data_IF_664701695972
#
_entry.id   IF_664701695972
#
_cell.length_a   1.000
_cell.length_b   1.000
_cell.length_c   1.000
_cell.angle_alpha   90.00
_cell.angle_beta   90.00
_cell.angle_gamma   90.00
#
_symmetry.space_group_name_H-M   'P 1'
#
loop_
_entity.id
_entity.type
_entity.pdbx_description
1 polymer ?
#
# COMPACT_ATOMS: atom_id res chain seq x y z
N UNK A 1 -1.25 11.44 29.20
CA UNK A 1 -1.00 11.43 28.88
C UNK A 1 -1.36 11.90 28.05
N UNK A 2 -1.03 12.36 28.26
CA UNK A 2 -0.89 12.87 27.60
C UNK A 2 -0.65 13.47 26.61
N UNK A 3 -1.70 13.05 25.87
CA UNK A 3 -1.44 13.61 24.89
C UNK A 3 -1.62 14.50 24.74
N UNK A 4 -1.54 14.32 24.68
CA UNK A 4 -1.40 15.49 24.56
C UNK A 4 -1.08 16.69 23.36
N UNK A 5 -1.47 17.11 23.73
CA UNK A 5 -2.07 18.13 22.49
C UNK A 5 -1.79 18.50 21.59
N UNK A 6 -2.10 17.26 20.73
CA UNK A 6 -1.09 17.20 19.99
C UNK A 6 -1.70 18.28 18.55
N UNK A 7 -0.69 18.89 17.86
CA UNK A 7 -1.60 19.42 16.95
C UNK A 7 -1.41 18.85 15.93
N UNK A 8 -0.55 17.25 16.24
CA UNK A 8 -0.76 16.36 14.96
C UNK A 8 -0.84 15.17 15.26
N UNK A 9 -2.44 14.62 14.94
CA UNK A 9 -2.87 13.72 15.76
C UNK A 9 -1.84 12.07 14.90
N UNK A 10 -1.60 11.54 15.72
CA UNK A 10 -0.92 10.50 15.44
C UNK A 10 -1.60 9.20 14.24
N UNK A 11 -0.85 9.04 13.08
CA UNK A 11 -1.91 8.12 12.74
C UNK A 11 -2.86 7.08 12.86
N UNK A 12 -3.75 6.46 12.95
CA UNK A 12 -4.75 5.73 13.00
C UNK A 12 -4.36 4.31 12.57
N UNK A 13 -3.63 3.48 13.34
CA UNK A 13 -3.35 2.00 12.66
C UNK A 13 -4.27 1.36 12.10
N UNK A 14 -5.22 1.31 13.43
CA UNK A 14 -6.47 0.44 12.67
C UNK A 14 -7.28 1.18 11.35
N UNK A 15 -7.21 2.19 11.22
CA UNK A 15 -7.62 2.80 9.92
C UNK A 15 -7.04 2.25 8.94
N UNK A 16 -5.45 2.54 9.13
CA UNK A 16 -4.75 2.25 8.05
C UNK A 16 -5.01 0.69 7.70
N UNK A 17 -4.71 0.01 8.54
CA UNK A 17 -4.94 -1.62 8.11
C UNK A 17 -6.39 -2.07 7.42
N UNK A 18 -7.17 -1.47 8.18
CA UNK A 18 -8.42 -1.92 7.84
C UNK A 18 -8.89 -1.03 6.07
N UNK A 19 -8.06 -0.23 5.60
CA UNK A 19 -7.89 0.60 4.22
C UNK A 19 -7.30 -0.42 3.83
N UNK A 20 -5.75 -0.58 4.41
CA UNK A 20 -5.04 -1.81 3.50
C UNK A 20 -5.39 -3.14 3.57
N UNK A 21 -7.02 -3.72 3.75
CA UNK A 21 -7.63 -5.09 3.76
C UNK A 21 -8.40 -5.16 2.69
N UNK A 22 -8.18 -4.09 1.76
CA UNK A 22 -9.10 -4.72 0.31
C UNK A 22 -8.50 -4.62 -0.43
N UNK A 23 -8.42 -5.65 -1.47
CA UNK A 23 -7.48 -5.70 -2.74
C UNK A 23 -7.80 -4.64 -4.01
N UNK A 24 -9.05 -4.48 -4.29
CA UNK A 24 -8.65 -2.99 -5.02
C UNK A 24 -8.33 -1.89 -3.89
N UNK A 25 -8.35 -1.25 -3.24
CA UNK A 25 -7.79 -0.32 -2.80
C UNK A 25 -6.03 -0.54 -2.40
N UNK A 26 -6.07 -1.38 -2.29
CA UNK A 26 -4.06 -1.96 -2.33
C UNK A 26 -3.92 -1.61 -3.80
N UNK A 27 -4.52 -2.07 -5.09
CA UNK A 27 -4.30 -1.49 -6.17
C UNK A 27 -4.10 -0.11 -6.66
N UNK A 28 -5.59 0.26 -6.01
CA UNK A 28 -5.33 1.91 -6.03
C UNK A 28 -4.10 2.54 -5.53
N UNK A 29 -3.61 2.42 -3.83
CA UNK A 29 -2.34 3.00 -3.34
C UNK A 29 -1.20 2.26 -4.53
N UNK A 30 -1.01 1.24 -5.40
CA UNK A 30 0.06 0.70 -6.38
C UNK A 30 0.29 1.65 -7.38
N UNK A 31 -0.97 1.93 -7.78
CA UNK A 31 -1.23 3.00 -8.91
C UNK A 31 -0.81 4.68 -8.53
N UNK A 32 -0.91 4.21 -7.28
CA UNK A 32 -0.59 5.99 -6.95
C UNK A 32 0.76 6.68 -6.66
N UNK A 33 1.28 5.40 -6.15
CA UNK A 33 2.98 5.06 -6.30
C UNK A 33 3.63 5.56 -7.32
N UNK A 34 3.12 5.22 -8.43
CA UNK A 34 3.58 5.58 -9.65
C UNK A 34 3.59 7.19 -10.20
N UNK A 35 2.24 8.06 -9.64
CA UNK A 35 2.12 9.13 -9.54
C UNK A 35 0.73 9.63 -9.69
N UNK A 36 0.51 10.67 -9.51
CA UNK A 36 -0.83 11.03 -9.06
C UNK A 36 -1.79 10.80 -10.47
N UNK A 37 -2.98 10.57 -9.80
CA UNK A 37 -4.52 10.03 -11.33
C UNK A 37 -5.67 9.87 -11.08
N UNK A 38 -6.20 10.77 -11.69
CA UNK A 38 -7.58 11.49 -11.63
C UNK A 38 -8.21 10.07 -11.19
N UNK A 39 -9.84 10.14 -11.40
CA UNK A 39 -10.90 8.82 -10.95
C UNK A 39 -10.61 7.62 -12.12
N UNK A 40 -11.00 8.66 -13.40
CA UNK A 40 -10.70 7.85 -15.14
C UNK A 40 -9.86 7.21 -15.02
N UNK A 41 -8.54 7.68 -14.74
CA UNK A 41 -7.02 7.42 -14.99
C UNK A 41 -7.20 5.91 -13.87
N UNK A 42 -7.49 6.11 -12.93
CA UNK A 42 -7.76 5.05 -11.79
C UNK A 42 -8.47 4.00 -12.31
N UNK A 43 -9.56 3.97 -12.33
CA UNK A 43 -10.66 3.06 -13.23
C UNK A 43 -10.26 2.74 -14.20
N UNK A 44 -9.80 2.95 -15.24
CA UNK A 44 -9.80 2.75 -16.41
C UNK A 44 -9.17 0.87 -16.61
N UNK A 45 -7.91 0.60 -15.76
CA UNK A 45 -7.55 -0.69 -15.89
C UNK A 45 -8.28 -1.32 -15.01
N UNK A 46 -9.33 -1.04 -14.39
CA UNK A 46 -9.41 -2.14 -12.91
C UNK A 46 -11.09 -2.32 -13.52
N UNK A 47 -11.55 -2.01 -14.70
CA UNK A 47 -13.17 -2.38 -15.41
C UNK A 47 -14.11 -2.48 -14.04
N UNK A 48 -13.72 -1.18 -13.22
CA UNK A 48 -14.99 -0.91 -12.21
C UNK A 48 -15.11 0.23 -12.35
N UNK A 49 -16.65 0.87 -11.62
CA UNK A 49 -17.31 1.87 -12.13
C UNK A 49 -16.24 3.20 -11.21
N UNK A 50 -16.26 4.70 -11.79
CA UNK A 50 -15.84 5.93 -10.86
C UNK A 50 -16.53 5.94 -9.92
N UNK A 51 -17.60 5.56 -9.20
CA UNK A 51 -18.56 5.94 -8.10
C UNK A 51 -17.68 4.52 -7.28
N UNK A 52 -17.49 3.56 -7.29
CA UNK A 52 -16.65 2.73 -6.88
C UNK A 52 -15.32 3.03 -6.50
N UNK A 53 -14.68 3.66 -7.68
CA UNK A 53 -13.29 4.19 -7.26
C UNK A 53 -13.36 5.22 -6.11
N UNK A 54 -14.29 6.16 -6.44
CA UNK A 54 -14.56 7.18 -5.57
C UNK A 54 -14.76 6.96 -3.58
N UNK A 55 -16.02 6.05 -3.62
CA UNK A 55 -15.70 5.33 -2.81
C UNK A 55 -14.36 4.44 -1.79
N UNK A 56 -13.88 3.63 -2.91
CA UNK A 56 -12.21 3.36 -2.02
C UNK A 56 -11.41 4.77 -2.02
N UNK A 57 -11.18 5.70 -2.53
CA UNK A 57 -10.73 7.01 -2.64
C UNK A 57 -11.27 7.47 -0.82
N UNK A 58 -12.40 7.22 -1.04
CA UNK A 58 -12.60 8.00 0.60
C UNK A 58 -12.46 7.23 1.83
N UNK A 59 -12.12 6.65 1.66
CA UNK A 59 -11.89 4.90 2.77
C UNK A 59 -10.24 5.49 2.84
N UNK A 60 -9.20 5.60 1.89
CA UNK A 60 -7.90 5.52 1.73
C UNK A 60 -7.41 7.16 2.53
N UNK A 61 -8.74 8.26 2.25
CA UNK A 61 -8.47 9.37 2.19
C UNK A 61 -8.77 9.77 3.63
N UNK A 62 -9.88 8.91 4.75
CA UNK A 62 -9.57 9.05 5.90
C UNK A 62 -8.79 8.40 6.55
N UNK A 63 -8.36 7.47 6.12
CA UNK A 63 -7.20 6.47 6.58
C UNK A 63 -5.94 7.80 6.32
N UNK A 64 -5.58 8.64 5.78
CA UNK A 64 -4.60 9.85 5.50
C UNK A 64 -3.87 8.87 4.52
N UNK A 65 -4.08 7.94 4.07
CA UNK A 65 -3.21 7.43 3.00
C UNK A 65 -2.91 8.09 1.48
N UNK A 66 -4.17 8.97 1.42
CA UNK A 66 -4.26 9.44 0.09
C UNK A 66 -4.68 11.21 0.18
N UNK A 67 -4.53 12.41 -0.22
CA UNK A 67 -5.24 13.11 -0.60
C UNK A 67 -5.53 13.62 -1.77
N UNK A 68 -6.61 14.07 -2.25
CA UNK A 68 -7.07 14.97 -3.35
C UNK A 68 -6.83 16.56 -3.29
N UNK A 69 -6.20 16.79 -4.75
CA UNK A 69 -6.20 18.67 -4.90
C UNK A 69 -7.47 19.15 -5.37
N UNK A 70 -8.30 19.45 -4.33
CA UNK A 70 -9.67 20.23 -4.41
C UNK A 70 -9.10 21.27 -5.65
N UNK A 71 -8.06 21.98 -5.38
CA UNK A 71 -8.20 23.31 -5.97
C UNK A 71 -8.02 22.95 -8.13
N UNK A 72 -7.96 21.62 -8.26
CA UNK A 72 -8.24 21.24 -9.50
C UNK A 72 -9.33 20.57 -10.29
N UNK A 73 -10.27 21.20 -10.51
CA UNK A 73 -11.45 20.49 -11.43
C UNK A 73 -11.20 19.31 -11.58
N UNK A 74 -9.95 18.22 -11.82
CA UNK A 74 -10.02 16.86 -12.32
C UNK A 74 -9.98 16.20 -10.73
N UNK A 75 -9.68 16.73 -9.74
CA UNK A 75 -9.27 16.91 -8.54
C UNK A 75 -8.40 15.62 -8.60
N UNK A 76 -7.59 15.31 -8.87
CA UNK A 76 -6.12 14.19 -8.81
C UNK A 76 -6.16 13.82 -7.74
N UNK A 77 -6.01 12.21 -7.51
CA UNK A 77 -5.63 11.91 -5.93
C UNK A 77 -4.25 11.42 -5.98
N UNK A 78 -3.69 11.30 -4.90
CA UNK A 78 -1.94 11.38 -4.35
C UNK A 78 -1.97 10.93 -3.78
N UNK A 79 -0.36 9.40 -3.57
CA UNK A 79 -0.21 9.09 -1.94
C UNK A 79 -0.10 9.59 -1.17
N UNK A 80 -0.15 9.47 -0.11
CA UNK A 80 0.08 10.26 1.25
C UNK A 80 1.02 9.29 2.17
N UNK A 81 2.27 9.54 1.75
CA UNK A 81 3.26 8.04 1.95
C UNK A 81 3.42 8.31 3.78
N UNK A 82 3.15 8.97 4.34
CA UNK A 82 3.51 9.40 6.15
C UNK A 82 2.67 8.69 6.55
N UNK A 83 1.56 8.34 6.81
CA UNK A 83 0.48 7.53 7.94
C UNK A 83 1.24 6.20 7.23
N UNK A 84 1.84 5.73 6.24
CA UNK A 84 2.25 4.83 5.92
C UNK A 84 3.55 4.05 6.73
N UNK A 85 4.18 5.02 7.13
CA UNK A 85 5.11 5.01 8.22
C UNK A 85 5.04 4.03 9.56
N UNK A 86 4.03 4.82 9.50
CA UNK A 86 2.97 4.16 11.24
C UNK A 86 3.71 3.03 11.19
N UNK A 87 2.19 2.22 9.95
CA UNK A 87 2.59 0.69 9.74
C UNK A 87 3.83 -0.15 9.81
N UNK A 88 4.49 0.53 8.70
CA UNK A 88 5.90 0.00 8.63
C UNK A 88 6.48 0.05 9.91
N UNK A 89 6.69 0.85 10.83
CA UNK A 89 7.63 1.09 11.84
C UNK A 89 7.22 0.16 12.89
N UNK A 90 5.64 -0.41 13.13
CA UNK A 90 4.84 -1.01 14.06
C UNK A 90 5.11 -2.72 13.59
N UNK A 91 5.53 -2.82 12.21
CA UNK A 91 5.63 -4.13 11.94
C UNK A 91 7.12 -4.29 11.79
N UNK A 92 7.70 -3.03 11.95
CA UNK A 92 9.39 -3.24 12.29
C UNK A 92 9.73 -3.84 13.37
N UNK A 93 9.05 -4.22 14.25
CA UNK A 93 8.91 -4.15 15.97
C UNK A 93 9.39 -5.95 15.53
N UNK A 94 8.58 -6.41 14.56
CA UNK A 94 8.55 -8.15 14.29
C UNK A 94 10.23 -8.22 13.50
N UNK A 95 10.70 -7.38 12.94
CA UNK A 95 11.83 -8.13 12.13
C UNK A 95 12.73 -9.01 12.68
N UNK A 96 13.21 -8.70 13.87
CA UNK A 96 14.03 -9.99 14.56
C UNK A 96 13.23 -11.29 14.45
N UNK A 97 11.90 -11.69 14.47
CA UNK A 97 11.70 -12.37 14.39
C UNK A 97 10.97 -13.32 13.65
N UNK A 98 11.36 -12.31 12.00
CA UNK A 98 10.95 -12.74 10.50
C UNK A 98 11.96 -12.42 9.92
N UNK A 99 12.95 -12.40 10.39
CA UNK A 99 14.58 -12.62 9.82
C UNK A 99 15.07 -13.51 9.49
N UNK A 100 15.12 -14.68 10.14
CA UNK A 100 15.62 -15.67 10.05
C UNK A 100 14.34 -16.85 9.04
N UNK A 101 13.50 -16.43 9.05
CA UNK A 101 12.15 -17.18 8.06
C UNK A 101 13.01 -16.24 6.91
N UNK A 102 12.76 -15.07 6.76
CA UNK A 102 12.95 -15.01 5.32
C UNK A 102 14.25 -14.81 4.84
N UNK A 103 15.28 -15.42 5.57
CA UNK A 103 16.79 -16.01 5.02
C UNK A 103 16.54 -17.48 4.58
N UNK A 104 15.47 -17.90 5.11
CA UNK A 104 15.36 -19.55 5.23
C UNK A 104 14.51 -19.35 3.55
N UNK A 105 13.83 -18.30 3.40
CA UNK A 105 12.65 -18.31 2.32
C UNK A 105 13.83 -18.10 1.40
N UNK A 106 14.52 -16.95 1.17
CA UNK A 106 15.36 -16.91 0.13
C UNK A 106 16.35 -18.16 0.00
N UNK A 107 16.68 -18.73 0.34
CA UNK A 107 17.52 -20.20 0.60
C UNK A 107 16.40 -20.75 -0.83
N UNK A 108 15.65 -21.25 0.14
CA UNK A 108 14.69 -22.17 -0.97
C UNK A 108 14.35 -21.39 -2.46
N UNK A 109 14.27 -20.51 -2.51
CA UNK A 109 13.73 -19.44 -3.67
C UNK A 109 15.17 -19.78 -4.43
N UNK A 110 16.29 -19.63 -3.92
CA UNK A 110 18.01 -19.72 -4.65
C UNK A 110 17.83 -21.37 -5.33
N UNK A 111 17.56 -22.35 -4.27
CA UNK A 111 17.92 -23.80 -4.67
C UNK A 111 16.79 -24.24 -5.97
N UNK A 112 15.21 -23.27 -6.00
CA UNK A 112 14.12 -23.57 -6.91
C UNK A 112 14.69 -22.88 -8.09
N UNK A 113 15.46 -21.83 -8.08
CA UNK A 113 15.62 -20.86 -9.19
C UNK A 113 16.87 -22.48 -10.14
N UNK A 114 17.76 -22.80 -9.10
CA UNK A 114 19.20 -23.80 -9.51
C UNK A 114 18.71 -24.83 -9.89
N UNK A 115 17.53 -25.48 -9.61
CA UNK A 115 16.93 -26.42 -10.28
C UNK A 115 15.92 -26.64 -11.39
N UNK A 116 16.07 -25.39 -11.62
CA UNK A 116 15.16 -24.61 -13.12
C UNK A 116 16.10 -24.64 -14.19
N UNK A 117 17.16 -24.16 -13.68
CA UNK A 117 18.28 -24.13 -14.78
C UNK A 117 18.82 -25.19 -14.89
N UNK A 118 19.34 -25.96 -13.98
CA UNK A 118 19.88 -27.22 -14.29
C UNK A 118 18.49 -27.86 -15.51
N UNK A 119 17.69 -27.95 -14.97
CA UNK A 119 16.35 -28.73 -15.84
C UNK A 119 16.68 -28.32 -16.65
N UNK A 120 16.66 -26.86 -17.75
CA UNK A 120 16.90 -26.60 -18.57
C UNK A 120 17.90 -26.94 -19.30
N UNK A 121 19.00 -26.68 -18.66
CA UNK A 121 20.14 -27.13 -19.20
C UNK A 121 20.10 -28.97 -19.74
N UNK A 122 19.48 -30.06 -19.08
CA UNK A 122 19.25 -31.33 -19.24
C UNK A 122 18.28 -31.29 -20.52
N UNK A 123 17.60 -30.66 -20.97
CA UNK A 123 16.87 -30.65 -22.15
C UNK A 123 17.28 -30.22 -23.09
#
# INVERSE_FOLDING_TARGET
>A
MEQIGYTNTPPNLDAIFSALSDPTRRDILSRLSKGQATVNEIAAPFEISQPAVSRHLKVLERAGLVERDIDKQSRPARLKAEPMEAAIHWLDEFRVFWEASFDQLDDILINMKQKEEKGKDNA
#
